data_IF_819235608552
#
_entry.id   IF_819235608552
#
_cell.length_a   1.000
_cell.length_b   1.000
_cell.length_c   1.000
_cell.angle_alpha   90.00
_cell.angle_beta   90.00
_cell.angle_gamma   90.00
#
_symmetry.space_group_name_H-M   'P 1'
#
loop_
_entity.id
_entity.type
_entity.pdbx_description
1 polymer ?
#
# COMPACT_ATOMS: atom_id res chain seq x y z
N UNK A 1 -14.94 -17.78 24.02
CA UNK A 1 -14.53 -17.66 25.22
C UNK A 1 -14.23 -16.25 25.15
N UNK A 2 -14.91 -15.20 25.59
CA UNK A 2 -15.01 -13.33 25.84
C UNK A 2 -13.47 -13.34 26.30
N UNK A 3 -12.45 -13.34 26.47
CA UNK A 3 -11.59 -12.50 27.23
C UNK A 3 -11.48 -11.10 27.10
N UNK A 4 -12.16 -11.00 28.51
CA UNK A 4 -12.44 -9.48 29.41
C UNK A 4 -10.97 -9.46 29.76
N UNK A 5 -10.27 -8.55 28.96
CA UNK A 5 -9.08 -8.15 29.43
C UNK A 5 -9.19 -6.85 30.34
N UNK A 6 -8.29 -6.83 31.52
CA UNK A 6 -8.26 -6.06 32.62
C UNK A 6 -8.13 -4.71 31.97
N UNK A 7 -8.25 -3.42 32.24
CA UNK A 7 -8.54 -1.79 31.80
C UNK A 7 -6.89 -1.70 32.16
N UNK A 8 -6.14 -2.24 32.80
CA UNK A 8 -5.05 -1.95 32.83
C UNK A 8 -3.90 -2.65 31.91
N UNK A 9 -4.04 -4.06 31.62
CA UNK A 9 -3.51 -4.55 30.21
C UNK A 9 -3.67 -4.14 28.85
N UNK A 10 -2.45 -2.65 28.56
CA UNK A 10 -2.68 -2.84 26.69
C UNK A 10 -2.58 -3.86 26.28
N UNK A 11 -3.06 -4.05 25.29
CA UNK A 11 -3.08 -4.68 23.83
C UNK A 11 -1.75 -4.34 23.28
N UNK A 12 -1.60 -3.18 23.22
CA UNK A 12 -0.30 -2.70 22.33
C UNK A 12 -0.17 -0.87 23.05
N UNK A 13 1.52 -0.76 22.75
CA UNK A 13 1.64 0.17 23.32
C UNK A 13 2.73 0.99 22.00
N UNK A 14 2.86 1.74 22.02
CA UNK A 14 3.98 2.85 20.87
C UNK A 14 5.08 2.70 21.25
N UNK A 15 5.37 2.59 22.33
CA UNK A 15 6.75 3.04 23.24
C UNK A 15 6.63 4.56 23.36
N UNK A 16 7.99 5.18 23.60
CA UNK A 16 8.56 6.25 23.30
C UNK A 16 8.69 6.91 22.06
N UNK A 17 7.79 8.05 21.30
CA UNK A 17 8.00 8.29 20.42
C UNK A 17 9.07 9.71 20.67
N UNK A 18 9.66 9.89 20.33
CA UNK A 18 10.52 11.11 20.26
C UNK A 18 10.20 12.21 19.03
N UNK A 19 9.75 11.91 18.58
CA UNK A 19 8.91 12.82 16.99
C UNK A 19 7.53 12.98 16.99
N UNK A 20 7.06 14.27 17.43
CA UNK A 20 5.71 14.36 17.10
C UNK A 20 5.14 13.93 15.91
N UNK A 21 4.13 12.82 15.66
CA UNK A 21 3.13 12.23 14.59
C UNK A 21 1.13 12.43 15.09
N UNK A 22 1.30 13.09 14.24
CA UNK A 22 -0.27 13.44 14.65
C UNK A 22 -1.30 12.53 14.01
N UNK A 23 -0.94 11.60 13.77
CA UNK A 23 -1.40 10.66 13.15
C UNK A 23 -0.65 9.04 13.47
N UNK A 24 -1.55 7.45 14.17
CA UNK A 24 -0.67 6.86 14.22
C UNK A 24 -1.10 5.29 13.63
N UNK A 25 -0.95 4.71 12.71
CA UNK A 25 -1.14 3.65 12.17
C UNK A 25 -0.72 2.22 13.61
N UNK A 26 -1.83 1.45 13.32
CA UNK A 26 -2.27 0.37 14.63
C UNK A 26 -2.53 -0.81 13.11
N UNK A 27 -1.37 -2.07 13.50
CA UNK A 27 -1.82 -3.21 12.55
C UNK A 27 -2.66 -3.37 13.04
N UNK A 28 -3.16 -4.36 11.86
CA UNK A 28 -4.74 -5.19 12.03
C UNK A 28 -4.59 -6.87 12.56
N UNK A 29 -3.18 -6.87 12.91
CA UNK A 29 -2.68 -7.77 14.16
C UNK A 29 -3.35 -7.64 15.64
N UNK A 30 -3.61 -5.91 15.82
CA UNK A 30 -4.02 -5.17 17.31
C UNK A 30 -4.84 -4.96 16.88
N UNK A 31 -5.82 -4.50 16.00
CA UNK A 31 -7.23 -4.50 16.56
C UNK A 31 -7.93 -4.76 14.95
N UNK A 32 -9.09 -5.60 15.85
CA UNK A 32 -9.63 -6.72 14.87
C UNK A 32 -10.98 -5.40 14.84
N UNK A 33 -12.02 -5.87 13.50
CA UNK A 33 -12.97 -5.45 13.23
C UNK A 33 -14.39 -5.60 14.07
N UNK A 34 -15.03 -4.40 14.57
CA UNK A 34 -16.10 -5.11 15.52
C UNK A 34 -15.94 -4.57 16.71
N UNK A 35 -14.59 -4.71 17.25
CA UNK A 35 -14.36 -4.74 18.63
C UNK A 35 -14.14 -3.47 19.11
N UNK A 36 -14.89 -3.33 20.65
CA UNK A 36 -13.98 -1.69 20.86
C UNK A 36 -13.28 -1.83 21.57
N UNK A 37 -12.41 -0.72 21.48
CA UNK A 37 -11.03 -0.51 21.69
C UNK A 37 -11.22 1.37 22.74
N UNK A 38 -10.06 1.11 23.43
CA UNK A 38 -9.96 2.26 24.04
C UNK A 38 -8.46 2.84 24.16
N UNK A 39 -8.26 4.12 23.83
CA UNK A 39 -6.83 4.71 23.33
C UNK A 39 -6.22 5.67 24.74
N UNK A 40 -5.61 5.89 25.09
CA UNK A 40 -4.73 6.66 25.64
C UNK A 40 -3.52 7.29 25.33
N UNK A 41 -3.05 8.53 25.82
CA UNK A 41 -2.37 9.08 25.67
C UNK A 41 -1.38 9.86 26.92
N UNK A 42 -0.12 9.91 26.61
CA UNK A 42 0.58 10.75 27.85
C UNK A 42 1.90 11.29 27.47
N UNK A 43 2.29 12.30 27.85
CA UNK A 43 3.40 12.83 27.61
C UNK A 43 4.42 12.67 28.67
N UNK A 44 6.00 12.88 28.05
CA UNK A 44 7.06 13.36 28.64
C UNK A 44 7.58 14.67 28.41
N UNK A 45 7.99 15.25 29.50
CA UNK A 45 8.43 16.66 29.73
C UNK A 45 9.93 16.41 29.13
N UNK A 46 10.73 17.62 28.81
CA UNK A 46 11.94 17.56 29.28
C UNK A 46 12.98 17.43 30.49
N UNK A 47 12.25 17.00 31.31
CA UNK A 47 13.03 16.60 32.97
C UNK A 47 13.11 14.83 32.61
N UNK A 48 12.20 14.40 31.73
CA UNK A 48 12.13 13.21 31.58
C UNK A 48 10.45 12.48 32.71
N UNK A 49 10.06 13.41 33.29
CA UNK A 49 8.81 13.48 33.93
C UNK A 49 7.26 12.81 33.23
N UNK A 50 6.56 12.26 33.01
CA UNK A 50 5.62 11.60 32.35
C UNK A 50 4.20 12.47 33.19
N UNK A 51 3.33 12.62 32.31
CA UNK A 51 2.06 13.38 32.79
C UNK A 51 1.25 12.68 33.27
N UNK A 52 -0.04 12.62 33.72
CA UNK A 52 -1.51 11.87 33.42
C UNK A 52 -1.49 11.09 32.08
N UNK A 53 -2.50 9.98 32.26
CA UNK A 53 -2.91 9.48 31.65
C UNK A 53 -3.77 10.53 30.80
N UNK A 54 -4.55 10.33 29.61
CA UNK A 54 -5.52 11.43 29.02
C UNK A 54 -6.70 10.78 28.95
N UNK A 55 -8.00 11.38 28.90
CA UNK A 55 -9.38 10.84 29.30
C UNK A 55 -9.31 9.64 28.54
N UNK A 56 -9.63 8.67 28.44
CA UNK A 56 -9.84 7.27 27.18
C UNK A 56 -10.49 7.94 25.72
N UNK A 57 -9.93 7.50 24.76
CA UNK A 57 -11.18 7.62 23.49
C UNK A 57 -11.37 6.68 23.37
N UNK A 58 -12.69 6.17 22.62
CA UNK A 58 -12.87 5.09 22.36
C UNK A 58 -13.19 4.98 21.06
N UNK A 59 -12.90 3.86 19.86
CA UNK A 59 -13.43 3.82 18.73
C UNK A 59 -13.83 2.47 18.50
N UNK A 60 -14.20 1.73 17.27
CA UNK A 60 -14.64 0.56 16.85
C UNK A 60 -14.13 0.75 15.25
N UNK A 61 -13.36 -0.54 15.07
CA UNK A 61 -12.59 -0.44 13.88
C UNK A 61 -13.64 -0.70 12.97
N UNK A 62 -13.73 -1.17 11.83
CA UNK A 62 -15.10 -1.28 10.47
C UNK A 62 -14.18 -1.89 9.65
N UNK A 63 -14.47 -2.91 9.31
CA UNK A 63 -14.21 -3.36 7.58
C UNK A 63 -14.07 -2.28 6.73
N UNK A 64 -12.82 -1.84 5.91
CA UNK A 64 -13.22 -0.93 4.68
C UNK A 64 -14.10 -1.90 3.70
N UNK A 65 -14.96 -0.50 3.12
CA UNK A 65 -15.83 -0.99 1.91
C UNK A 65 -14.72 -1.27 0.61
N UNK A 66 -14.77 -2.57 0.60
CA UNK A 66 -14.37 -3.06 -0.96
C UNK A 66 -15.58 -3.17 -1.93
N UNK A 67 -16.45 -3.10 -1.70
CA UNK A 67 -17.36 -2.48 -3.22
C UNK A 67 -16.74 -2.09 -4.20
N UNK A 68 -16.19 -0.95 -3.95
CA UNK A 68 -15.67 0.01 -5.46
C UNK A 68 -14.95 -0.77 -6.10
N UNK A 69 -13.97 -1.59 -5.21
CA UNK A 69 -13.22 -2.08 -5.72
C UNK A 69 -12.96 -3.52 -6.53
N UNK A 70 -14.47 -4.34 -5.67
CA UNK A 70 -14.72 -5.44 -6.44
C UNK A 70 -15.48 -5.40 -7.89
N UNK A 71 -16.52 -3.89 -7.86
CA UNK A 71 -17.26 -3.50 -9.03
C UNK A 71 -16.45 -2.70 -9.76
N UNK A 72 -15.00 -2.00 -10.13
CA UNK A 72 -14.51 -0.91 -10.74
C UNK A 72 -13.30 -1.07 -11.01
N UNK A 73 -12.77 -1.79 -10.22
CA UNK A 73 -11.37 -2.33 -10.61
C UNK A 73 -11.01 -3.33 -10.54
N UNK A 74 -10.16 -4.03 -12.42
CA UNK A 74 -9.76 -5.05 -12.87
C UNK A 74 -8.03 -4.65 -13.28
N UNK A 75 -7.66 -5.99 -12.75
CA UNK A 75 -6.50 -6.36 -13.97
C UNK A 75 -6.76 -6.57 -15.49
N UNK A 76 -6.45 -5.31 -15.99
CA UNK A 76 -6.69 -5.28 -17.96
C UNK A 76 -5.75 -5.86 -18.47
N UNK A 77 -4.57 -5.57 -18.30
CA UNK A 77 -3.34 -6.51 -18.76
C UNK A 77 -2.38 -7.28 -17.88
N UNK A 78 -1.74 -8.18 -18.06
CA UNK A 78 -0.48 -8.81 -17.61
C UNK A 78 0.04 -9.23 -18.80
N UNK A 79 1.67 -8.32 -18.42
CA UNK A 79 2.56 -8.32 -19.69
C UNK A 79 3.58 -9.61 -19.00
N UNK A 80 3.28 -11.04 -18.71
CA UNK A 80 4.30 -11.69 -18.21
C UNK A 80 5.00 -12.54 -18.98
N UNK A 81 5.24 -12.21 -20.59
CA UNK A 81 6.49 -12.99 -21.47
C UNK A 81 6.46 -11.66 -22.58
N UNK A 82 7.22 -10.42 -22.39
CA UNK A 82 7.26 -9.30 -23.30
C UNK A 82 8.17 -10.11 -24.40
N UNK A 83 8.44 -9.55 -25.62
CA UNK A 83 9.75 -9.61 -26.78
C UNK A 83 11.29 -9.31 -25.80
N UNK A 84 11.76 -9.99 -26.91
CA UNK A 84 13.07 -9.88 -26.40
C UNK A 84 13.47 -8.57 -26.51
N UNK A 85 14.90 -7.79 -25.55
CA UNK A 85 15.23 -6.69 -25.76
C UNK A 85 16.07 -6.25 -27.14
N UNK A 86 15.62 -5.15 -27.70
CA UNK A 86 16.36 -4.44 -29.01
C UNK A 86 17.81 -4.05 -28.76
N UNK A 87 18.22 -4.02 -29.78
CA UNK A 87 19.72 -4.17 -29.68
C UNK A 87 20.25 -2.69 -28.85
N UNK A 88 19.11 -1.70 -29.06
CA UNK A 88 19.36 -0.44 -28.02
C UNK A 88 19.04 -0.66 -27.02
N UNK A 89 18.11 -1.21 -25.86
CA UNK A 89 17.94 -1.93 -24.62
C UNK A 89 18.44 -2.78 -24.43
N UNK A 90 19.45 -3.63 -25.11
CA UNK A 90 20.45 -4.67 -24.67
C UNK A 90 21.97 -3.38 -24.66
N UNK A 91 22.04 -2.44 -25.04
CA UNK A 91 23.11 -1.64 -24.94
C UNK A 91 23.09 -0.51 -23.68
N UNK A 92 21.66 -0.42 -23.84
CA UNK A 92 21.40 0.61 -22.18
C UNK A 92 21.44 -0.60 -21.07
N UNK A 93 21.39 -1.90 -21.20
CA UNK A 93 21.61 -2.78 -19.87
C UNK A 93 20.58 -3.55 -19.33
N UNK A 94 18.90 -3.40 -20.41
CA UNK A 94 18.02 -4.01 -20.57
C UNK A 94 18.44 -5.38 -21.05
N UNK A 95 18.90 -6.53 -20.36
CA UNK A 95 19.00 -7.85 -21.00
C UNK A 95 18.50 -8.94 -21.09
N UNK A 96 17.38 -8.87 -20.04
CA UNK A 96 16.18 -9.51 -20.14
C UNK A 96 15.12 -9.08 -20.61
N UNK A 97 14.06 -10.17 -20.98
CA UNK A 97 12.60 -9.70 -21.68
C UNK A 97 12.04 -9.84 -20.19
N UNK A 98 12.20 -10.28 -18.92
CA UNK A 98 10.98 -9.89 -17.50
C UNK A 98 11.79 -8.62 -17.19
N UNK A 99 12.93 -7.72 -17.70
CA UNK A 99 12.75 -6.09 -17.20
C UNK A 99 11.64 -5.50 -17.35
N UNK A 100 10.65 -5.57 -18.81
CA UNK A 100 9.77 -4.99 -19.38
C UNK A 100 7.93 -6.06 -18.97
N UNK A 101 8.52 -6.61 -18.11
CA UNK A 101 7.00 -6.96 -17.57
C UNK A 101 6.07 -6.30 -16.87
N UNK A 102 5.05 -6.34 -17.30
CA UNK A 102 4.06 -4.95 -16.49
C UNK A 102 3.13 -5.99 -15.87
N UNK A 103 1.80 -5.56 -15.05
CA UNK A 103 0.01 -5.03 -14.81
C UNK A 103 -0.40 -4.48 -14.85
N UNK A 104 -0.95 -4.09 -15.99
CA UNK A 104 -2.42 -2.77 -15.89
C UNK A 104 -3.34 -2.96 -14.94
N UNK A 105 -3.95 -2.37 -13.74
CA UNK A 105 -4.77 -2.10 -13.67
C UNK A 105 -5.76 -0.95 -14.16
N UNK A 106 -7.17 -1.00 -14.06
CA UNK A 106 -8.02 -0.20 -14.71
C UNK A 106 -9.24 0.13 -13.66
N UNK A 107 -9.71 1.14 -14.16
CA UNK A 107 -10.91 1.68 -13.28
C UNK A 107 -11.97 1.38 -14.23
N UNK A 108 -13.34 0.51 -14.04
CA UNK A 108 -13.86 0.25 -14.89
C UNK A 108 -15.53 1.06 -14.34
N UNK A 109 -15.92 1.00 -13.26
CA UNK A 109 -16.36 1.79 -12.26
C UNK A 109 -16.67 3.33 -12.28
N UNK A 110 -17.54 3.75 -12.27
CA UNK A 110 -18.83 4.55 -11.97
C UNK A 110 -18.09 5.91 -11.51
N UNK A 111 -17.39 5.91 -10.27
CA UNK A 111 -16.33 6.38 -9.15
C UNK A 111 -14.76 6.56 -9.07
N UNK A 112 -13.89 7.77 -8.55
CA UNK A 112 -12.90 7.26 -8.52
C UNK A 112 -12.31 6.47 -7.35
N UNK A 113 -11.47 5.66 -7.18
CA UNK A 113 -10.53 4.91 -6.48
C UNK A 113 -9.67 5.41 -5.55
N UNK A 114 -9.73 5.27 -4.72
CA UNK A 114 -8.44 5.28 -4.43
C UNK A 114 -7.31 3.94 -3.93
N UNK A 115 -6.54 4.33 -4.55
CA UNK A 115 -5.13 3.03 -4.58
C UNK A 115 -4.45 3.22 -2.83
N UNK A 116 -4.58 3.95 -1.84
CA UNK A 116 -3.67 3.75 -1.16
C UNK A 116 -3.37 2.90 -0.44
N UNK A 117 -4.45 2.18 -0.19
CA UNK A 117 -4.66 0.71 1.07
C UNK A 117 -4.41 -0.66 -0.14
N UNK A 118 -4.45 -0.22 -1.37
CA UNK A 118 -4.40 -1.40 -2.03
C UNK A 118 -2.93 -2.19 -2.18
N UNK A 119 -2.60 -3.84 -1.90
CA UNK A 119 -1.88 -4.09 -2.69
C UNK A 119 -1.72 -5.40 -3.59
N UNK A 120 -0.87 -5.72 -4.38
CA UNK A 120 -0.61 -6.87 -5.10
C UNK A 120 0.58 -7.75 -4.44
N UNK A 121 -0.05 -8.92 -4.03
CA UNK A 121 0.13 -9.57 -2.67
C UNK A 121 0.63 -10.77 -3.22
N UNK A 122 0.37 -11.27 -4.44
CA UNK A 122 0.33 -12.85 -5.33
C UNK A 122 1.25 -12.77 -6.61
N UNK A 123 2.33 -13.30 -7.09
CA UNK A 123 2.59 -13.25 -8.47
C UNK A 123 4.22 -12.18 -7.80
N UNK A 124 3.50 -10.92 -7.40
CA UNK A 124 4.23 -9.79 -7.50
C UNK A 124 3.76 -9.11 -6.22
N UNK A 125 4.94 -8.41 -5.34
CA UNK A 125 4.35 -7.57 -4.14
C UNK A 125 4.85 -6.13 -4.37
N UNK A 126 3.60 -5.80 -4.31
CA UNK A 126 3.96 -3.91 -4.85
C UNK A 126 2.40 -3.25 -3.90
N UNK A 127 3.05 -2.16 -2.82
CA UNK A 127 2.05 -1.30 -2.08
C UNK A 127 2.02 0.01 -2.50
N UNK A 128 0.74 0.34 -3.09
CA UNK A 128 -0.04 1.63 -3.40
C UNK A 128 0.60 2.57 -2.06
N UNK A 129 0.98 2.01 -0.84
CA UNK A 129 1.20 2.90 0.11
C UNK A 129 2.40 3.98 -0.48
N UNK A 130 2.49 5.40 -0.39
CA UNK A 130 3.67 6.07 -1.22
C UNK A 130 4.04 5.89 -2.50
N UNK A 131 3.12 5.34 -3.33
CA UNK A 131 3.31 5.21 -4.79
C UNK A 131 3.03 6.56 -5.46
N UNK A 132 3.63 6.98 -6.49
CA UNK A 132 3.03 8.12 -7.38
C UNK A 132 1.84 8.57 -7.56
N UNK A 133 0.99 7.71 -7.89
CA UNK A 133 -0.90 7.39 -8.46
C UNK A 133 -0.64 6.64 -6.91
N UNK A 134 -1.96 7.27 -6.69
CA UNK A 134 -2.74 6.80 -5.71
C UNK A 134 -4.24 7.05 -5.68
N UNK A 135 -4.30 7.52 -6.67
CA UNK A 135 -6.34 7.80 -7.48
C UNK A 135 -6.52 7.15 -8.61
N UNK A 136 -7.05 6.64 -8.58
CA UNK A 136 -7.99 6.64 -10.36
C UNK A 136 -9.31 6.67 -10.64
N UNK A 137 -9.05 7.89 -11.77
CA UNK A 137 -11.06 8.30 -11.95
C UNK A 137 -10.97 6.93 -12.73
N UNK A 138 -12.64 7.47 -13.14
CA UNK A 138 -13.32 6.30 -14.04
C UNK A 138 -12.84 6.21 -15.44
N UNK A 139 -12.81 5.45 -16.26
CA UNK A 139 -11.94 4.80 -17.41
C UNK A 139 -10.19 5.00 -17.11
N UNK A 140 -9.73 5.23 -16.67
CA UNK A 140 -8.25 5.45 -16.72
C UNK A 140 -7.54 4.10 -16.12
N UNK A 141 -6.21 3.86 -16.11
CA UNK A 141 -5.74 2.61 -15.90
C UNK A 141 -4.33 3.17 -15.41
N UNK A 142 -3.43 1.90 -14.41
CA UNK A 142 -2.54 2.67 -14.10
C UNK A 142 -1.19 1.29 -13.72
N UNK A 143 -0.03 1.67 -14.14
CA UNK A 143 0.79 0.37 -14.52
C UNK A 143 1.66 0.09 -13.35
N UNK A 144 2.02 -1.19 -12.81
CA UNK A 144 3.05 -1.79 -12.07
C UNK A 144 4.02 -2.02 -12.89
N UNK A 145 5.03 -2.07 -12.61
CA UNK A 145 6.39 -2.45 -13.92
C UNK A 145 6.99 -3.21 -12.97
N UNK A 146 7.63 -3.93 -13.44
CA UNK A 146 9.18 -4.55 -13.05
C UNK A 146 10.73 -3.82 -13.11
N UNK A 147 10.65 -2.84 -13.98
CA UNK A 147 12.08 -1.64 -14.48
C UNK A 147 11.26 -0.99 -14.93
N UNK A 148 11.24 0.52 -14.20
CA UNK A 148 11.18 2.04 -14.88
C UNK A 148 11.78 2.22 -15.91
N UNK A 149 12.70 2.18 -15.73
CA UNK A 149 13.79 2.94 -16.90
C UNK A 149 13.63 2.03 -18.17
N UNK A 150 13.36 0.78 -18.38
CA UNK A 150 13.18 -0.47 -19.04
C UNK A 150 11.66 -0.11 -19.90
N UNK A 151 10.74 0.39 -19.08
CA UNK A 151 9.44 0.81 -19.57
C UNK A 151 9.47 2.07 -20.58
N UNK A 152 10.10 2.58 -19.98
CA UNK A 152 10.17 4.35 -20.22
C UNK A 152 11.14 4.34 -21.85
N UNK A 153 11.92 3.61 -21.94
CA UNK A 153 12.82 2.72 -22.94
C UNK A 153 12.04 2.94 -24.24
N UNK A 154 10.90 1.53 -23.61
CA UNK A 154 10.71 1.22 -24.87
C UNK A 154 9.22 1.88 -24.78
N UNK A 155 8.50 2.20 -24.53
CA UNK A 155 6.61 2.52 -24.31
C UNK A 155 7.13 4.35 -24.55
N UNK A 156 8.11 4.73 -24.03
CA UNK A 156 8.36 6.42 -24.39
C UNK A 156 7.85 6.59 -23.02
N UNK A 157 8.31 8.20 -22.37
CA UNK A 157 7.97 9.06 -21.42
C UNK A 157 6.16 8.74 -21.13
N UNK A 158 5.91 9.20 -19.23
CA UNK A 158 4.56 9.74 -19.55
C UNK A 158 3.49 8.49 -18.87
N UNK A 159 3.95 7.30 -19.08
CA UNK A 159 3.26 6.01 -19.00
C UNK A 159 2.36 6.90 -17.40
N UNK A 160 1.40 6.37 -17.05
CA UNK A 160 0.83 6.49 -15.44
C UNK A 160 1.32 5.03 -14.73
N UNK A 161 2.65 5.24 -15.15
CA UNK A 161 3.21 3.91 -13.63
C UNK A 161 2.74 4.26 -12.83
N UNK A 162 2.59 3.36 -11.41
CA UNK A 162 2.79 3.62 -9.67
C UNK A 162 3.91 3.63 -9.20
N UNK A 163 5.04 2.60 -9.97
CA UNK A 163 5.49 2.25 -9.48
C UNK A 163 6.75 0.91 -9.40
N UNK A 164 7.67 0.45 -9.58
CA UNK A 164 7.75 -1.04 -9.55
C UNK A 164 7.99 -2.09 -8.21
N UNK A 165 7.82 -3.16 -8.58
CA UNK A 165 7.80 -4.20 -7.26
C UNK A 165 9.26 -5.23 -7.17
N UNK A 166 9.18 -5.26 -6.35
CA UNK A 166 10.59 -5.73 -6.00
C UNK A 166 10.85 -7.08 -6.91
N UNK A 167 12.53 -6.59 -7.53
CA UNK A 167 13.30 -7.52 -7.93
C UNK A 167 13.57 -8.42 -8.50
N UNK A 168 12.99 -9.34 -7.10
CA UNK A 168 13.10 -10.37 -6.83
C UNK A 168 11.77 -11.42 -7.45
N UNK A 169 10.78 -10.33 -7.56
CA UNK A 169 9.55 -11.09 -7.76
C UNK A 169 9.35 -11.25 -9.70
N UNK A 170 8.74 -12.31 -9.89
CA UNK A 170 8.47 -12.10 -11.60
C UNK A 170 6.67 -12.72 -11.90
N UNK A 171 6.34 -12.23 -13.06
CA UNK A 171 5.18 -13.13 -13.46
C UNK A 171 5.26 -14.57 -13.96
N UNK A 172 6.44 -14.81 -14.33
CA UNK A 172 6.36 -16.25 -14.82
C UNK A 172 6.70 -17.24 -13.98
#
# INVERSE_FOLDING_TARGET
>A
EERFKLEWQAEWESGELNTFDPSLALSSSVVYPGYTYRARLRHKDNTGRWSHWSSPIEFTPTLPDISPYLDGLIISEVMYHPSDPSNAEYAAGHTNDDDFEFIELRNIGMASLDLTDLRLTKGVDFDFLGSKITQLDPGEFVLVVSNLEAMEMRYGLGLPIAGEWDTKDKLN
#
